data_IF_159621800165
#
_entry.id   IF_159621800165
#
_cell.length_a   1.000
_cell.length_b   1.000
_cell.length_c   1.000
_cell.angle_alpha   90.00
_cell.angle_beta   90.00
_cell.angle_gamma   90.00
#
_symmetry.space_group_name_H-M   'P 1'
#
loop_
_entity.id
_entity.type
_entity.pdbx_description
1 polymer ?
2 non-polymer ?
3 non-polymer ?
4 water ?
#
# COMPACT_ATOMS: atom_id res chain seq x y z
N UNK A 3 23.29 2.58 3.34
CA UNK A 3 21.91 3.09 3.07
C UNK A 3 20.89 2.46 4.05
N UNK A 4 20.60 1.17 3.84
CA UNK A 4 20.04 0.29 4.86
C UNK A 4 21.12 -0.79 5.00
N UNK A 5 21.34 -1.31 6.21
CA UNK A 5 22.14 -2.54 6.36
C UNK A 5 21.62 -3.52 7.40
N UNK A 6 21.12 -4.65 6.89
CA UNK A 6 20.27 -5.56 7.63
C UNK A 6 20.93 -6.93 7.68
N UNK A 7 21.56 -7.25 8.81
CA UNK A 7 22.19 -8.53 8.93
C UNK A 7 21.33 -9.46 9.76
N UNK A 8 20.51 -8.91 10.64
CA UNK A 8 19.73 -9.71 11.58
C UNK A 8 18.27 -9.34 11.49
N UNK A 9 17.38 -10.24 11.92
CA UNK A 9 15.96 -9.93 12.11
C UNK A 9 15.77 -8.71 12.99
N UNK A 10 16.61 -8.57 14.02
CA UNK A 10 16.59 -7.40 14.90
C UNK A 10 16.83 -6.11 14.12
N UNK A 11 17.83 -6.09 13.25
CA UNK A 11 18.10 -4.90 12.42
C UNK A 11 16.94 -4.62 11.49
N UNK A 12 16.33 -5.67 10.94
CA UNK A 12 15.23 -5.50 9.99
C UNK A 12 14.10 -4.80 10.70
N UNK A 13 13.78 -5.27 11.91
CA UNK A 13 12.69 -4.73 12.67
C UNK A 13 12.95 -3.25 12.99
N UNK A 14 14.19 -2.91 13.31
CA UNK A 14 14.56 -1.53 13.59
C UNK A 14 14.46 -0.70 12.33
N UNK A 15 14.91 -1.24 11.19
CA UNK A 15 14.84 -0.51 9.93
C UNK A 15 13.38 -0.14 9.62
N UNK A 16 12.50 -1.13 9.67
CA UNK A 16 11.09 -0.94 9.30
C UNK A 16 10.35 -0.13 10.34
N UNK A 17 10.67 -0.33 11.62
CA UNK A 17 10.06 0.53 12.64
C UNK A 17 10.44 1.98 12.36
N UNK A 18 11.71 2.21 12.04
CA UNK A 18 12.19 3.57 11.74
C UNK A 18 11.53 4.20 10.51
N UNK A 19 11.34 3.38 9.47
CA UNK A 19 10.67 3.80 8.24
C UNK A 19 9.21 4.21 8.56
N UNK A 20 8.52 3.35 9.32
CA UNK A 20 7.12 3.61 9.68
C UNK A 20 6.98 4.88 10.51
N UNK A 21 7.93 5.09 11.43
CA UNK A 21 7.92 6.28 12.29
C UNK A 21 8.04 7.56 11.45
N UNK A 22 8.96 7.55 10.49
CA UNK A 22 9.02 8.66 9.53
C UNK A 22 7.73 8.84 8.71
N UNK A 23 7.16 7.72 8.25
CA UNK A 23 5.91 7.76 7.47
C UNK A 23 4.80 8.43 8.29
N UNK A 24 4.70 8.06 9.57
CA UNK A 24 3.65 8.63 10.41
C UNK A 24 3.87 10.13 10.62
N UNK A 25 5.12 10.54 10.88
CA UNK A 25 5.42 11.97 11.10
C UNK A 25 5.10 12.80 9.85
N UNK A 26 5.52 12.30 8.68
CA UNK A 26 5.18 12.92 7.42
C UNK A 26 3.69 13.02 7.19
N UNK A 27 2.94 11.96 7.49
CA UNK A 27 1.52 11.97 7.31
C UNK A 27 0.83 13.07 8.16
N UNK A 28 1.26 13.26 9.41
CA UNK A 28 0.69 14.31 10.27
C UNK A 28 0.92 15.70 9.68
N UNK A 29 2.05 15.91 9.02
CA UNK A 29 2.31 17.18 8.34
C UNK A 29 1.37 17.44 7.17
N UNK A 30 0.99 16.37 6.48
CA UNK A 30 0.10 16.42 5.31
C UNK A 30 -1.41 16.48 5.59
N UNK A 31 -1.86 15.87 6.69
CA UNK A 31 -3.27 15.69 6.92
C UNK A 31 -4.05 17.01 7.05
N UNK A 32 -3.43 18.05 7.62
CA UNK A 32 -4.22 19.31 7.72
C UNK A 32 -4.68 19.87 6.36
N UNK A 33 -3.77 19.86 5.41
CA UNK A 33 -4.07 20.29 4.06
C UNK A 33 -5.13 19.41 3.40
N UNK A 34 -5.02 18.09 3.62
CA UNK A 34 -6.03 17.19 3.07
C UNK A 34 -7.41 17.53 3.65
N UNK A 35 -7.47 17.82 4.94
CA UNK A 35 -8.73 18.16 5.54
C UNK A 35 -9.30 19.43 4.93
N UNK A 36 -8.45 20.42 4.61
CA UNK A 36 -8.94 21.71 4.05
C UNK A 36 -9.37 21.58 2.61
N UNK A 37 -8.68 20.68 1.88
CA UNK A 37 -8.83 20.54 0.44
C UNK A 37 -10.17 19.94 0.03
N UNK A 38 -10.85 19.31 0.97
CA UNK A 38 -12.16 18.78 0.64
C UNK A 38 -13.29 19.66 1.13
N UNK A 39 -14.30 19.85 0.28
CA UNK A 39 -15.52 20.58 0.65
C UNK A 39 -16.52 19.66 1.36
N UNK A 40 -16.38 18.34 1.20
CA UNK A 40 -17.26 17.43 1.92
C UNK A 40 -16.90 17.39 3.39
N UNK A 41 -17.85 17.78 4.23
CA UNK A 41 -17.61 17.87 5.67
C UNK A 41 -17.24 16.54 6.32
N UNK A 42 -17.97 15.47 5.99
CA UNK A 42 -17.67 14.14 6.50
C UNK A 42 -16.24 13.65 6.20
N UNK A 43 -15.75 13.92 4.99
CA UNK A 43 -14.40 13.53 4.62
C UNK A 43 -13.40 14.43 5.34
N UNK A 44 -13.78 15.70 5.47
CA UNK A 44 -12.99 16.67 6.19
C UNK A 44 -12.82 16.17 7.65
N UNK A 45 -13.93 15.74 8.27
CA UNK A 45 -13.87 15.21 9.63
C UNK A 45 -13.03 13.94 9.74
N UNK A 46 -13.08 13.08 8.72
CA UNK A 46 -12.34 11.83 8.74
C UNK A 46 -10.85 12.15 8.71
N UNK A 47 -10.47 13.15 7.92
CA UNK A 47 -9.07 13.59 7.90
C UNK A 47 -8.56 14.14 9.23
N UNK A 48 -9.39 14.92 9.94
CA UNK A 48 -8.98 15.43 11.25
C UNK A 48 -8.94 14.31 12.29
N UNK A 49 -9.89 13.38 12.24
CA UNK A 49 -9.84 12.17 13.09
C UNK A 49 -8.61 11.32 12.83
N UNK A 50 -8.26 11.16 11.56
CA UNK A 50 -7.09 10.38 11.22
C UNK A 50 -5.81 11.02 11.75
N UNK A 51 -5.75 12.35 11.73
CA UNK A 51 -4.62 13.05 12.31
C UNK A 51 -4.46 12.72 13.81
N UNK A 52 -5.52 12.93 14.58
CA UNK A 52 -5.45 12.72 16.02
C UNK A 52 -5.07 11.26 16.33
N UNK A 53 -5.61 10.33 15.54
CA UNK A 53 -5.34 8.88 15.65
C UNK A 53 -3.86 8.58 15.36
N UNK A 54 -3.32 9.18 14.31
CA UNK A 54 -1.90 9.05 13.92
C UNK A 54 -0.99 9.59 15.01
N UNK A 55 -1.40 10.68 15.64
CA UNK A 55 -0.66 11.22 16.79
C UNK A 55 -0.50 10.13 17.86
N UNK A 56 -1.59 9.46 18.24
CA UNK A 56 -1.54 8.39 19.22
C UNK A 56 -0.70 7.21 18.75
N UNK A 57 -0.68 6.99 17.43
CA UNK A 57 0.12 5.91 16.88
C UNK A 57 1.62 6.21 16.95
N UNK A 58 1.98 7.48 16.80
CA UNK A 58 3.38 7.86 17.01
C UNK A 58 3.77 7.66 18.49
N UNK A 59 2.87 8.03 19.40
CA UNK A 59 3.14 7.82 20.82
C UNK A 59 3.31 6.33 21.13
N UNK A 60 2.56 5.46 20.46
CA UNK A 60 2.79 4.00 20.65
C UNK A 60 4.20 3.60 20.23
N UNK A 61 4.67 4.17 19.13
CA UNK A 61 6.00 3.84 18.65
C UNK A 61 7.03 4.29 19.72
N UNK A 62 6.87 5.49 20.31
CA UNK A 62 7.79 5.88 21.40
C UNK A 62 7.75 4.86 22.55
N UNK A 63 6.55 4.45 22.95
CA UNK A 63 6.38 3.36 23.92
C UNK A 63 7.01 2.02 23.53
N UNK A 64 6.88 1.63 22.27
CA UNK A 64 7.57 0.44 21.74
C UNK A 64 9.10 0.58 21.93
N UNK A 65 9.62 1.77 21.61
CA UNK A 65 11.04 2.06 21.70
C UNK A 65 11.52 1.99 23.17
N UNK A 66 10.75 2.53 24.11
CA UNK A 66 11.08 2.41 25.54
C UNK A 66 10.94 0.98 26.11
N UNK A 67 10.21 0.10 25.42
CA UNK A 67 9.84 -1.21 25.99
C UNK A 67 10.94 -2.28 25.88
N UNK A 68 11.97 -1.99 25.11
CA UNK A 68 12.97 -2.97 24.79
C UNK A 68 14.27 -2.23 24.55
N UNK A 69 15.32 -2.63 25.26
CA UNK A 69 16.62 -2.02 25.05
C UNK A 69 17.13 -2.56 23.73
N UNK A 70 17.94 -1.77 23.04
CA UNK A 70 18.39 -2.19 21.71
C UNK A 70 17.31 -2.15 20.63
N UNK A 71 16.11 -1.65 20.97
CA UNK A 71 15.26 -1.03 19.97
C UNK A 71 15.64 0.44 20.03
N UNK A 72 16.40 0.89 19.04
CA UNK A 72 16.75 2.29 18.90
C UNK A 72 16.38 2.71 17.47
N UNK A 73 15.60 3.78 17.33
CA UNK A 73 15.21 4.31 16.01
C UNK A 73 16.36 5.01 15.27
N UNK A 74 16.41 4.82 13.96
CA UNK A 74 17.37 5.53 13.10
C UNK A 74 16.64 6.63 12.39
N UNK A 75 17.24 7.81 12.31
CA UNK A 75 16.64 8.91 11.58
C UNK A 75 16.73 8.60 10.08
N UNK A 76 15.58 8.53 9.41
CA UNK A 76 15.55 8.29 7.96
C UNK A 76 14.25 8.84 7.38
N UNK A 77 14.25 9.11 6.08
CA UNK A 77 13.05 9.56 5.40
C UNK A 77 12.39 8.40 4.67
N UNK A 78 11.12 8.12 5.00
CA UNK A 78 10.36 7.07 4.31
C UNK A 78 9.94 7.58 2.94
N UNK A 79 10.60 7.08 1.90
CA UNK A 79 10.48 7.68 0.55
C UNK A 79 9.15 7.29 -0.10
N UNK A 80 8.68 6.07 0.17
CA UNK A 80 7.35 5.65 -0.30
C UNK A 80 6.24 6.55 0.25
N UNK A 81 6.22 6.76 1.56
CA UNK A 81 5.21 7.64 2.10
C UNK A 81 5.36 9.01 1.46
N UNK A 82 6.59 9.47 1.26
CA UNK A 82 6.79 10.77 0.64
C UNK A 82 6.12 10.85 -0.72
N UNK A 83 6.29 9.80 -1.51
CA UNK A 83 5.69 9.75 -2.87
C UNK A 83 4.16 9.68 -2.77
N UNK A 84 3.63 8.87 -1.84
CA UNK A 84 2.16 8.79 -1.67
C UNK A 84 1.54 10.13 -1.26
N UNK A 85 2.21 10.84 -0.37
CA UNK A 85 1.74 12.18 -0.01
C UNK A 85 1.84 13.18 -1.17
N UNK A 86 2.93 13.09 -1.95
CA UNK A 86 3.08 13.94 -3.15
C UNK A 86 1.90 13.73 -4.12
N UNK A 87 1.50 12.47 -4.29
CA UNK A 87 0.34 12.10 -5.14
C UNK A 87 -0.97 12.71 -4.66
N UNK A 88 -1.19 12.70 -3.33
CA UNK A 88 -2.38 13.36 -2.77
C UNK A 88 -2.35 14.87 -3.07
N UNK A 89 -1.16 15.47 -2.96
CA UNK A 89 -1.04 16.90 -3.28
C UNK A 89 -1.24 17.21 -4.75
N UNK A 90 -0.77 16.32 -5.63
CA UNK A 90 -1.00 16.46 -7.08
C UNK A 90 -2.51 16.37 -7.39
N UNK A 91 -3.22 15.49 -6.69
CA UNK A 91 -4.64 15.41 -6.82
C UNK A 91 -5.28 16.78 -6.56
N UNK A 92 -4.88 17.44 -5.47
CA UNK A 92 -5.44 18.75 -5.13
C UNK A 92 -5.19 19.80 -6.22
N UNK A 93 -3.96 19.83 -6.72
CA UNK A 93 -3.53 20.71 -7.81
C UNK A 93 -4.20 20.43 -9.15
N UNK A 94 -4.73 19.22 -9.33
CA UNK A 94 -5.27 18.78 -10.63
C UNK A 94 -6.78 18.71 -10.74
N UNK A 95 -7.48 19.20 -9.72
CA UNK A 95 -8.91 19.07 -9.68
C UNK A 95 -9.50 20.35 -9.17
N UNK A 96 -10.79 20.50 -9.39
CA UNK A 96 -11.59 21.52 -8.74
C UNK A 96 -11.99 20.97 -7.39
N UNK A 97 -12.37 21.86 -6.48
CA UNK A 97 -12.81 21.44 -5.17
C UNK A 97 -14.24 20.93 -5.23
N UNK A 98 -14.39 19.63 -5.52
CA UNK A 98 -15.70 19.04 -5.62
C UNK A 98 -15.65 17.53 -5.34
N UNK A 99 -16.74 16.83 -5.66
CA UNK A 99 -16.86 15.41 -5.40
C UNK A 99 -15.83 14.56 -6.14
N UNK A 100 -15.32 15.06 -7.26
CA UNK A 100 -14.33 14.36 -8.04
C UNK A 100 -13.00 14.41 -7.29
N UNK A 101 -12.67 15.59 -6.79
CA UNK A 101 -11.51 15.68 -5.91
C UNK A 101 -11.69 14.74 -4.72
N UNK A 102 -12.88 14.75 -4.11
CA UNK A 102 -13.08 13.91 -2.94
C UNK A 102 -12.78 12.43 -3.25
N UNK A 103 -13.34 11.93 -4.33
CA UNK A 103 -13.10 10.55 -4.79
C UNK A 103 -11.61 10.27 -4.90
N UNK A 104 -10.87 11.23 -5.46
CA UNK A 104 -9.47 11.04 -5.77
C UNK A 104 -8.59 11.14 -4.54
N UNK A 105 -9.00 12.00 -3.59
CA UNK A 105 -8.34 12.11 -2.31
C UNK A 105 -8.55 10.87 -1.42
N UNK A 106 -9.78 10.34 -1.44
CA UNK A 106 -10.06 9.09 -0.71
C UNK A 106 -9.17 7.99 -1.25
N UNK A 107 -9.08 7.88 -2.56
CA UNK A 107 -8.21 6.87 -3.18
C UNK A 107 -6.74 7.00 -2.73
N UNK A 108 -6.23 8.23 -2.73
CA UNK A 108 -4.85 8.51 -2.40
C UNK A 108 -4.63 8.15 -0.94
N UNK A 109 -5.62 8.49 -0.10
CA UNK A 109 -5.52 8.20 1.32
C UNK A 109 -5.63 6.71 1.63
N UNK A 110 -6.36 5.97 0.81
CA UNK A 110 -6.36 4.51 1.00
C UNK A 110 -5.06 3.83 0.59
N UNK A 111 -4.34 4.40 -0.38
CA UNK A 111 -2.99 3.88 -0.70
C UNK A 111 -2.06 4.16 0.49
N UNK A 112 -2.19 5.33 1.10
CA UNK A 112 -1.46 5.60 2.35
C UNK A 112 -1.76 4.58 3.47
N UNK A 113 -3.04 4.37 3.77
CA UNK A 113 -3.46 3.43 4.80
C UNK A 113 -2.96 2.03 4.54
N UNK A 114 -3.01 1.61 3.30
CA UNK A 114 -2.61 0.25 2.97
C UNK A 114 -1.10 0.05 3.02
N UNK A 115 -0.34 1.09 2.74
CA UNK A 115 1.10 1.06 2.96
C UNK A 115 1.35 0.80 4.46
N UNK A 116 0.54 1.43 5.30
CA UNK A 116 0.69 1.26 6.75
C UNK A 116 0.15 -0.07 7.26
N UNK A 117 -0.95 -0.53 6.68
CA UNK A 117 -1.45 -1.88 7.02
C UNK A 117 -0.38 -2.95 6.73
N UNK A 118 0.25 -2.88 5.56
CA UNK A 118 1.31 -3.80 5.27
C UNK A 118 2.48 -3.69 6.28
N UNK A 119 2.97 -2.47 6.52
CA UNK A 119 4.10 -2.22 7.42
C UNK A 119 3.86 -2.72 8.84
N UNK A 120 2.71 -2.40 9.39
CA UNK A 120 2.37 -2.84 10.74
C UNK A 120 2.15 -4.34 10.89
N UNK A 121 1.61 -4.94 9.85
CA UNK A 121 1.45 -6.40 9.79
C UNK A 121 2.81 -7.06 9.86
N UNK A 122 3.78 -6.56 9.11
CA UNK A 122 5.13 -7.10 9.16
C UNK A 122 5.79 -6.86 10.54
N UNK A 123 5.70 -5.65 11.07
CA UNK A 123 6.19 -5.32 12.44
C UNK A 123 5.60 -6.22 13.54
N UNK A 124 4.29 -6.49 13.48
CA UNK A 124 3.69 -7.35 14.47
C UNK A 124 4.26 -8.79 14.35
N UNK A 125 4.39 -9.29 13.12
CA UNK A 125 5.04 -10.59 12.87
C UNK A 125 6.46 -10.67 13.46
N UNK A 126 7.30 -9.71 13.14
CA UNK A 126 8.66 -9.71 13.63
C UNK A 126 8.71 -9.48 15.14
N UNK A 127 7.81 -8.65 15.69
CA UNK A 127 7.78 -8.47 17.14
C UNK A 127 7.51 -9.78 17.85
N UNK A 128 6.51 -10.54 17.39
CA UNK A 128 6.18 -11.85 17.95
C UNK A 128 7.38 -12.80 17.90
N UNK A 129 8.01 -12.86 16.73
CA UNK A 129 9.20 -13.68 16.56
C UNK A 129 10.34 -13.30 17.51
N UNK A 130 10.50 -12.01 17.76
CA UNK A 130 11.57 -11.54 18.61
C UNK A 130 11.24 -11.63 20.10
N UNK A 131 10.00 -11.97 20.44
CA UNK A 131 9.54 -11.99 21.83
C UNK A 131 9.38 -10.60 22.45
N UNK A 132 9.07 -9.59 21.63
CA UNK A 132 8.79 -8.24 22.14
C UNK A 132 7.31 -8.16 22.46
N UNK A 133 6.93 -8.67 23.63
CA UNK A 133 5.53 -8.87 23.97
C UNK A 133 4.76 -7.55 24.03
N UNK A 134 5.37 -6.53 24.62
CA UNK A 134 4.72 -5.24 24.73
C UNK A 134 4.56 -4.57 23.34
N UNK A 135 5.61 -4.59 22.52
CA UNK A 135 5.52 -4.08 21.16
C UNK A 135 4.37 -4.79 20.42
N UNK A 136 4.32 -6.12 20.51
CA UNK A 136 3.29 -6.90 19.84
C UNK A 136 1.90 -6.35 20.10
N UNK A 137 1.53 -6.18 21.37
CA UNK A 137 0.20 -5.63 21.66
C UNK A 137 0.02 -4.20 21.16
N UNK A 138 1.04 -3.34 21.27
CA UNK A 138 0.94 -1.99 20.72
C UNK A 138 0.79 -1.97 19.17
N UNK A 139 1.61 -2.77 18.50
CA UNK A 139 1.59 -2.85 17.04
C UNK A 139 0.25 -3.38 16.56
N UNK A 140 -0.28 -4.40 17.23
CA UNK A 140 -1.57 -4.96 16.86
C UNK A 140 -2.68 -3.94 17.02
N UNK A 141 -2.59 -3.12 18.07
CA UNK A 141 -3.56 -2.04 18.26
C UNK A 141 -3.55 -1.01 17.12
N UNK A 142 -2.37 -0.57 16.72
CA UNK A 142 -2.30 0.36 15.60
C UNK A 142 -2.84 -0.31 14.32
N UNK A 143 -2.46 -1.56 14.11
CA UNK A 143 -2.85 -2.28 12.93
C UNK A 143 -4.38 -2.35 12.78
N UNK A 144 -5.02 -2.70 13.89
CA UNK A 144 -6.47 -2.72 13.98
C UNK A 144 -7.06 -1.36 13.62
N UNK A 145 -6.59 -0.29 14.26
CA UNK A 145 -7.00 1.08 13.88
C UNK A 145 -6.79 1.39 12.38
N UNK A 146 -5.67 0.96 11.82
CA UNK A 146 -5.38 1.29 10.43
C UNK A 146 -6.42 0.60 9.53
N UNK A 147 -6.76 -0.65 9.85
CA UNK A 147 -7.77 -1.37 9.08
C UNK A 147 -9.15 -0.72 9.18
N UNK A 148 -9.54 -0.28 10.38
CA UNK A 148 -10.76 0.52 10.58
C UNK A 148 -10.78 1.83 9.82
N UNK A 149 -9.64 2.49 9.74
CA UNK A 149 -9.59 3.75 9.01
C UNK A 149 -9.81 3.50 7.51
N UNK A 150 -9.20 2.45 6.98
CA UNK A 150 -9.34 2.09 5.59
C UNK A 150 -10.80 1.75 5.29
N UNK A 151 -11.44 1.00 6.19
CA UNK A 151 -12.85 0.72 6.07
C UNK A 151 -13.75 1.97 6.12
N UNK A 152 -13.48 2.89 7.04
CA UNK A 152 -14.24 4.14 7.07
C UNK A 152 -14.07 4.88 5.73
N UNK A 153 -12.87 4.85 5.16
CA UNK A 153 -12.61 5.55 3.89
C UNK A 153 -13.36 4.87 2.74
N UNK A 154 -13.45 3.55 2.75
CA UNK A 154 -14.27 2.83 1.78
C UNK A 154 -15.76 3.26 1.86
N UNK A 155 -16.28 3.32 3.09
CA UNK A 155 -17.62 3.86 3.33
C UNK A 155 -17.82 5.22 2.67
N UNK A 156 -16.88 6.15 2.90
CA UNK A 156 -16.94 7.45 2.23
C UNK A 156 -16.80 7.36 0.69
N UNK A 157 -15.94 6.47 0.19
CA UNK A 157 -15.79 6.30 -1.29
C UNK A 157 -17.13 5.92 -1.94
N UNK A 158 -17.79 4.95 -1.33
CA UNK A 158 -19.07 4.42 -1.80
C UNK A 158 -20.22 5.43 -1.60
N UNK A 159 -20.19 6.15 -0.48
CA UNK A 159 -21.10 7.24 -0.18
C UNK A 159 -20.94 8.52 -1.04
N UNK A 160 -19.84 8.63 -1.79
CA UNK A 160 -19.59 9.77 -2.70
C UNK A 160 -20.49 9.74 -3.96
N UNK A 161 -21.20 8.62 -4.20
CA UNK A 161 -22.13 8.47 -5.35
C UNK A 161 -23.34 9.46 -5.37
N UNK B 4 -1.78 14.00 -15.11
CA UNK B 4 -3.06 13.94 -14.35
C UNK B 4 -3.92 15.18 -14.64
N UNK B 5 -4.90 15.05 -15.53
CA UNK B 5 -5.90 16.11 -15.79
C UNK B 5 -7.30 15.48 -15.72
N UNK B 6 -8.06 15.82 -14.67
CA UNK B 6 -9.19 14.99 -14.24
C UNK B 6 -10.38 15.84 -13.86
N UNK B 7 -11.45 15.78 -14.64
CA UNK B 7 -12.60 16.64 -14.37
C UNK B 7 -13.82 15.87 -13.91
N UNK B 8 -13.90 14.59 -14.29
CA UNK B 8 -15.07 13.78 -14.03
C UNK B 8 -14.67 12.46 -13.36
N UNK B 9 -15.65 11.80 -12.76
CA UNK B 9 -15.45 10.46 -12.24
C UNK B 9 -14.93 9.52 -13.33
N UNK B 10 -15.43 9.65 -14.55
CA UNK B 10 -14.95 8.83 -15.66
C UNK B 10 -13.45 9.06 -15.94
N UNK B 11 -13.02 10.33 -15.91
CA UNK B 11 -11.59 10.62 -16.08
C UNK B 11 -10.75 10.02 -14.94
N UNK B 12 -11.26 10.05 -13.72
CA UNK B 12 -10.54 9.50 -12.58
C UNK B 12 -10.38 8.00 -12.76
N UNK B 13 -11.48 7.34 -13.18
CA UNK B 13 -11.41 5.86 -13.40
C UNK B 13 -10.33 5.50 -14.43
N UNK B 14 -10.36 6.18 -15.57
CA UNK B 14 -9.36 5.95 -16.60
C UNK B 14 -7.94 6.22 -16.06
N UNK B 15 -7.79 7.32 -15.34
CA UNK B 15 -6.51 7.65 -14.79
C UNK B 15 -5.97 6.55 -13.85
N UNK B 16 -6.79 6.12 -12.89
CA UNK B 16 -6.38 5.07 -11.96
C UNK B 16 -6.22 3.71 -12.63
N UNK B 17 -7.07 3.36 -13.59
CA UNK B 17 -6.92 2.07 -14.31
C UNK B 17 -5.64 2.05 -15.10
N UNK B 18 -5.30 3.19 -15.71
CA UNK B 18 -4.06 3.33 -16.46
C UNK B 18 -2.86 3.21 -15.55
N UNK B 19 -2.96 3.79 -14.36
CA UNK B 19 -1.93 3.69 -13.35
C UNK B 19 -1.72 2.24 -12.92
N UNK B 20 -2.82 1.57 -12.62
CA UNK B 20 -2.75 0.19 -12.14
C UNK B 20 -2.19 -0.72 -13.25
N UNK B 21 -2.54 -0.43 -14.50
CA UNK B 21 -2.07 -1.17 -15.65
C UNK B 21 -0.55 -1.07 -15.75
N UNK B 22 -0.03 0.17 -15.67
CA UNK B 22 1.40 0.32 -15.61
C UNK B 22 2.04 -0.41 -14.41
N UNK B 23 1.41 -0.32 -13.24
CA UNK B 23 1.94 -0.98 -12.05
C UNK B 23 2.10 -2.51 -12.29
N UNK B 24 1.09 -3.12 -12.91
CA UNK B 24 1.08 -4.57 -13.10
C UNK B 24 2.20 -4.96 -14.09
N UNK B 25 2.31 -4.19 -15.17
CA UNK B 25 3.36 -4.49 -16.16
C UNK B 25 4.73 -4.39 -15.52
N UNK B 26 4.92 -3.41 -14.64
CA UNK B 26 6.20 -3.22 -13.95
C UNK B 26 6.51 -4.36 -13.03
N UNK B 27 5.48 -4.78 -12.31
CA UNK B 27 5.64 -5.82 -11.36
C UNK B 27 6.00 -7.14 -12.06
N UNK B 28 5.44 -7.42 -13.24
CA UNK B 28 5.81 -8.64 -13.95
C UNK B 28 7.29 -8.60 -14.36
N UNK B 29 7.84 -7.41 -14.65
CA UNK B 29 9.26 -7.30 -14.99
C UNK B 29 10.16 -7.60 -13.80
N UNK B 30 9.66 -7.30 -12.60
CA UNK B 30 10.45 -7.41 -11.39
C UNK B 30 10.35 -8.78 -10.72
N UNK B 31 9.26 -9.47 -10.92
CA UNK B 31 9.04 -10.70 -10.16
C UNK B 31 10.08 -11.80 -10.42
N UNK B 32 10.56 -11.94 -11.68
CA UNK B 32 11.60 -12.97 -11.88
C UNK B 32 12.83 -12.79 -10.98
N UNK B 33 13.30 -11.56 -10.83
CA UNK B 33 14.46 -11.31 -9.99
C UNK B 33 14.13 -11.57 -8.51
N UNK B 34 12.90 -11.24 -8.09
CA UNK B 34 12.52 -11.51 -6.71
C UNK B 34 12.52 -13.00 -6.44
N UNK B 35 12.02 -13.77 -7.41
CA UNK B 35 11.99 -15.21 -7.28
C UNK B 35 13.43 -15.78 -7.16
N UNK B 36 14.39 -15.16 -7.86
CA UNK B 36 15.78 -15.68 -7.87
C UNK B 36 16.52 -15.30 -6.59
N UNK B 37 16.19 -14.13 -6.05
CA UNK B 37 16.92 -13.56 -4.94
C UNK B 37 16.59 -14.25 -3.61
N UNK B 38 15.50 -14.99 -3.58
CA UNK B 38 15.14 -15.65 -2.33
C UNK B 38 15.79 -17.02 -2.18
N UNK B 39 16.12 -17.36 -0.92
CA UNK B 39 16.76 -18.66 -0.59
C UNK B 39 15.75 -19.76 -0.26
N UNK B 40 14.62 -19.35 0.29
CA UNK B 40 13.47 -20.21 0.54
C UNK B 40 12.71 -20.56 -0.74
N UNK B 41 12.65 -21.84 -1.09
CA UNK B 41 11.96 -22.23 -2.32
C UNK B 41 10.45 -22.05 -2.31
N UNK B 42 9.80 -22.23 -1.16
CA UNK B 42 8.36 -21.94 -1.03
C UNK B 42 8.05 -20.47 -1.38
N UNK B 43 8.95 -19.57 -0.99
CA UNK B 43 8.73 -18.14 -1.21
C UNK B 43 9.03 -17.81 -2.66
N UNK B 44 10.11 -18.40 -3.17
CA UNK B 44 10.43 -18.32 -4.58
C UNK B 44 9.23 -18.78 -5.45
N UNK B 45 8.65 -19.92 -5.08
CA UNK B 45 7.48 -20.45 -5.77
C UNK B 45 6.31 -19.48 -5.70
N UNK B 46 6.08 -18.88 -4.53
CA UNK B 46 4.99 -17.90 -4.36
C UNK B 46 5.18 -16.69 -5.29
N UNK B 47 6.42 -16.21 -5.46
CA UNK B 47 6.72 -15.14 -6.44
C UNK B 47 6.44 -15.57 -7.90
N UNK B 48 6.76 -16.83 -8.23
CA UNK B 48 6.49 -17.35 -9.55
C UNK B 48 5.00 -17.52 -9.80
N UNK B 49 4.27 -18.03 -8.80
CA UNK B 49 2.81 -18.12 -8.87
C UNK B 49 2.19 -16.76 -9.02
N UNK B 50 2.72 -15.80 -8.25
CA UNK B 50 2.19 -14.46 -8.30
C UNK B 50 2.39 -13.80 -9.67
N UNK B 51 3.53 -14.07 -10.29
CA UNK B 51 3.73 -13.68 -11.67
C UNK B 51 2.65 -14.23 -12.66
N UNK B 52 2.34 -15.51 -12.56
CA UNK B 52 1.31 -16.12 -13.41
C UNK B 52 -0.05 -15.45 -13.19
N UNK B 53 -0.36 -15.18 -11.93
CA UNK B 53 -1.61 -14.51 -11.54
C UNK B 53 -1.67 -13.09 -12.07
N UNK B 54 -0.55 -12.38 -11.99
CA UNK B 54 -0.45 -11.00 -12.49
C UNK B 54 -0.65 -10.96 -14.02
N UNK B 55 -0.08 -11.92 -14.74
CA UNK B 55 -0.39 -12.08 -16.20
C UNK B 55 -1.93 -12.15 -16.42
N UNK B 56 -2.62 -13.01 -15.65
CA UNK B 56 -4.09 -13.08 -15.77
C UNK B 56 -4.79 -11.74 -15.45
N UNK B 57 -4.27 -11.04 -14.46
CA UNK B 57 -4.81 -9.75 -14.08
C UNK B 57 -4.64 -8.66 -15.13
N UNK B 58 -3.49 -8.65 -15.82
CA UNK B 58 -3.29 -7.71 -16.93
C UNK B 58 -4.29 -8.02 -18.08
N UNK B 59 -4.47 -9.32 -18.36
CA UNK B 59 -5.47 -9.78 -19.31
C UNK B 59 -6.87 -9.28 -18.93
N UNK B 60 -7.20 -9.28 -17.64
CA UNK B 60 -8.49 -8.74 -17.18
C UNK B 60 -8.65 -7.24 -17.51
N UNK B 61 -7.56 -6.47 -17.37
CA UNK B 61 -7.60 -5.04 -17.72
C UNK B 61 -7.94 -4.86 -19.23
N UNK B 62 -7.31 -5.67 -20.08
CA UNK B 62 -7.59 -5.67 -21.53
C UNK B 62 -9.09 -5.90 -21.78
N UNK B 63 -9.64 -6.91 -21.10
CA UNK B 63 -11.07 -7.23 -21.21
C UNK B 63 -11.94 -6.07 -20.68
N UNK B 64 -11.53 -5.47 -19.58
CA UNK B 64 -12.18 -4.25 -19.07
C UNK B 64 -12.19 -3.12 -20.11
N UNK B 65 -11.05 -2.88 -20.75
CA UNK B 65 -10.97 -1.89 -21.83
C UNK B 65 -11.94 -2.22 -22.98
N UNK B 66 -11.88 -3.46 -23.49
CA UNK B 66 -12.80 -3.97 -24.50
C UNK B 66 -14.28 -3.78 -24.11
N UNK B 67 -14.57 -3.87 -22.82
CA UNK B 67 -15.97 -3.97 -22.33
C UNK B 67 -16.76 -2.67 -22.38
N UNK B 68 -16.08 -1.55 -22.54
CA UNK B 68 -16.69 -0.25 -22.43
C UNK B 68 -16.05 0.72 -23.40
N UNK B 69 -16.91 1.37 -24.18
CA UNK B 69 -16.52 2.42 -25.11
C UNK B 69 -16.10 3.59 -24.26
N UNK B 70 -15.08 4.32 -24.72
CA UNK B 70 -14.58 5.43 -23.91
C UNK B 70 -13.93 5.01 -22.58
N UNK B 71 -13.66 3.72 -22.41
CA UNK B 71 -12.53 3.33 -21.55
C UNK B 71 -11.36 3.18 -22.50
N UNK B 72 -10.40 4.08 -22.38
CA UNK B 72 -9.17 3.99 -23.14
C UNK B 72 -8.02 4.33 -22.20
N UNK B 73 -7.06 3.40 -22.09
CA UNK B 73 -5.87 3.57 -21.23
C UNK B 73 -4.92 4.64 -21.73
N UNK B 74 -4.37 5.42 -20.81
CA UNK B 74 -3.32 6.34 -21.16
C UNK B 74 -2.00 5.68 -20.85
N UNK B 75 -1.00 5.89 -21.71
CA UNK B 75 0.35 5.39 -21.43
C UNK B 75 0.95 6.33 -20.37
N UNK B 76 1.40 5.76 -19.27
CA UNK B 76 1.96 6.53 -18.16
C UNK B 76 2.78 5.58 -17.29
N UNK B 77 3.70 6.12 -16.51
CA UNK B 77 4.45 5.28 -15.59
C UNK B 77 3.88 5.38 -14.17
N UNK B 78 3.49 4.25 -13.57
CA UNK B 78 3.10 4.28 -12.15
C UNK B 78 4.34 4.43 -11.27
N UNK B 79 4.48 5.62 -10.69
CA UNK B 79 5.72 5.95 -10.01
C UNK B 79 5.79 5.31 -8.63
N UNK B 80 4.63 5.19 -7.98
CA UNK B 80 4.54 4.58 -6.65
C UNK B 80 5.00 3.12 -6.75
N UNK B 81 4.49 2.39 -7.73
CA UNK B 81 4.93 1.02 -7.92
C UNK B 81 6.44 1.01 -8.24
N UNK B 82 6.86 1.98 -9.05
CA UNK B 82 8.27 2.04 -9.41
C UNK B 82 9.15 2.12 -8.15
N UNK B 83 8.80 3.00 -7.24
CA UNK B 83 9.50 3.12 -5.95
C UNK B 83 9.40 1.87 -5.09
N UNK B 84 8.21 1.28 -4.97
CA UNK B 84 8.09 -0.02 -4.25
C UNK B 84 8.99 -1.12 -4.80
N UNK B 85 9.09 -1.20 -6.11
CA UNK B 85 9.96 -2.21 -6.70
C UNK B 85 11.43 -1.90 -6.40
N UNK B 86 11.82 -0.63 -6.49
CA UNK B 86 13.21 -0.24 -6.20
C UNK B 86 13.60 -0.54 -4.75
N UNK B 87 12.65 -0.39 -3.81
CA UNK B 87 12.90 -0.73 -2.42
C UNK B 87 13.13 -2.23 -2.25
N UNK B 88 12.40 -3.05 -3.00
CA UNK B 88 12.63 -4.48 -3.00
C UNK B 88 14.03 -4.77 -3.54
N UNK B 89 14.42 -4.08 -4.62
CA UNK B 89 15.77 -4.29 -5.19
C UNK B 89 16.89 -3.81 -4.27
N UNK B 90 16.60 -2.79 -3.47
CA UNK B 90 17.54 -2.34 -2.47
C UNK B 90 17.70 -3.38 -1.34
N UNK B 91 16.59 -4.05 -0.95
CA UNK B 91 16.69 -5.19 -0.04
C UNK B 91 17.71 -6.22 -0.55
N UNK B 92 17.56 -6.66 -1.79
CA UNK B 92 18.46 -7.63 -2.40
C UNK B 92 19.92 -7.16 -2.29
N UNK B 93 20.16 -5.91 -2.68
CA UNK B 93 21.48 -5.27 -2.63
C UNK B 93 22.07 -5.18 -1.22
N UNK B 94 21.21 -5.15 -0.20
CA UNK B 94 21.60 -4.89 1.21
C UNK B 94 21.63 -6.09 2.12
N UNK B 95 21.49 -7.28 1.55
CA UNK B 95 21.41 -8.47 2.37
C UNK B 95 22.20 -9.60 1.76
N UNK B 96 22.54 -10.56 2.59
CA UNK B 96 23.03 -11.83 2.10
C UNK B 96 21.80 -12.66 1.75
N UNK B 97 22.01 -13.68 0.94
CA UNK B 97 20.93 -14.53 0.52
C UNK B 97 20.58 -15.51 1.63
N UNK B 98 19.72 -15.06 2.55
CA UNK B 98 19.34 -15.87 3.71
C UNK B 98 17.95 -15.50 4.22
N UNK B 99 17.61 -16.00 5.42
CA UNK B 99 16.28 -15.84 6.01
C UNK B 99 15.94 -14.37 6.27
N UNK B 100 16.96 -13.55 6.50
CA UNK B 100 16.75 -12.15 6.75
C UNK B 100 16.32 -11.46 5.45
N UNK B 101 17.03 -11.74 4.36
CA UNK B 101 16.56 -11.26 3.06
C UNK B 101 15.12 -11.69 2.81
N UNK B 102 14.84 -12.96 3.05
CA UNK B 102 13.49 -13.48 2.88
C UNK B 102 12.43 -12.68 3.62
N UNK B 103 12.66 -12.43 4.91
CA UNK B 103 11.73 -11.66 5.72
C UNK B 103 11.53 -10.29 5.09
N UNK B 104 12.61 -9.70 4.58
CA UNK B 104 12.59 -8.34 4.09
C UNK B 104 11.91 -8.26 2.73
N UNK B 105 12.07 -9.33 1.93
CA UNK B 105 11.45 -9.39 0.63
C UNK B 105 9.95 -9.62 0.79
N UNK B 106 9.56 -10.48 1.72
CA UNK B 106 8.14 -10.60 1.99
C UNK B 106 7.60 -9.23 2.40
N UNK B 107 8.29 -8.51 3.27
CA UNK B 107 7.73 -7.21 3.69
C UNK B 107 7.56 -6.26 2.49
N UNK B 108 8.57 -6.18 1.63
CA UNK B 108 8.52 -5.33 0.42
C UNK B 108 7.35 -5.72 -0.53
N UNK B 109 7.18 -7.03 -0.72
CA UNK B 109 6.13 -7.52 -1.58
C UNK B 109 4.70 -7.30 -1.00
N UNK B 110 4.57 -7.37 0.32
CA UNK B 110 3.27 -7.05 0.95
C UNK B 110 2.89 -5.59 0.81
N UNK B 111 3.86 -4.67 0.85
CA UNK B 111 3.59 -3.27 0.47
C UNK B 111 3.14 -3.16 -0.98
N UNK B 112 3.80 -3.86 -1.90
CA UNK B 112 3.30 -3.95 -3.28
C UNK B 112 1.81 -4.43 -3.35
N UNK B 113 1.51 -5.56 -2.71
CA UNK B 113 0.18 -6.12 -2.74
C UNK B 113 -0.83 -5.14 -2.16
N UNK B 114 -0.47 -4.51 -1.06
CA UNK B 114 -1.38 -3.59 -0.40
C UNK B 114 -1.66 -2.31 -1.22
N UNK B 115 -0.65 -1.82 -1.96
CA UNK B 115 -0.87 -0.74 -2.91
C UNK B 115 -1.94 -1.17 -3.94
N UNK B 116 -1.83 -2.38 -4.44
CA UNK B 116 -2.79 -2.95 -5.38
C UNK B 116 -4.16 -3.19 -4.74
N UNK B 117 -4.19 -3.65 -3.51
CA UNK B 117 -5.48 -3.85 -2.83
C UNK B 117 -6.25 -2.54 -2.72
N UNK B 118 -5.54 -1.48 -2.33
CA UNK B 118 -6.14 -0.16 -2.33
C UNK B 118 -6.66 0.20 -3.73
N UNK B 119 -5.80 0.06 -4.74
CA UNK B 119 -6.12 0.53 -6.09
C UNK B 119 -7.32 -0.18 -6.65
N UNK B 120 -7.35 -1.51 -6.51
CA UNK B 120 -8.46 -2.26 -7.05
C UNK B 120 -9.73 -2.03 -6.27
N UNK B 121 -9.62 -1.73 -4.97
CA UNK B 121 -10.81 -1.45 -4.17
C UNK B 121 -11.44 -0.21 -4.72
N UNK B 122 -10.60 0.79 -5.00
CA UNK B 122 -11.10 2.06 -5.55
C UNK B 122 -11.68 1.83 -6.94
N UNK B 123 -10.95 1.08 -7.78
CA UNK B 123 -11.45 0.81 -9.15
C UNK B 123 -12.85 0.14 -9.16
N UNK B 124 -13.07 -0.84 -8.28
CA UNK B 124 -14.39 -1.52 -8.16
C UNK B 124 -15.48 -0.54 -7.71
N UNK B 125 -15.22 0.27 -6.69
CA UNK B 125 -16.18 1.29 -6.27
C UNK B 125 -16.60 2.21 -7.46
N UNK B 126 -15.61 2.71 -8.19
CA UNK B 126 -15.83 3.61 -9.31
C UNK B 126 -16.55 2.92 -10.48
N UNK B 127 -16.11 1.71 -10.85
CA UNK B 127 -16.81 0.91 -11.86
C UNK B 127 -18.28 0.74 -11.53
N UNK B 128 -18.58 0.35 -10.30
CA UNK B 128 -19.97 0.24 -9.90
C UNK B 128 -20.68 1.57 -10.09
N UNK B 129 -20.08 2.66 -9.61
CA UNK B 129 -20.68 3.98 -9.76
C UNK B 129 -20.97 4.36 -11.22
N UNK B 130 -20.05 3.96 -12.11
CA UNK B 130 -20.16 4.31 -13.52
C UNK B 130 -21.05 3.36 -14.33
N UNK B 131 -21.54 2.30 -13.69
CA UNK B 131 -22.41 1.35 -14.35
C UNK B 131 -21.66 0.35 -15.23
N UNK B 132 -20.35 0.18 -14.96
CA UNK B 132 -19.51 -0.76 -15.75
C UNK B 132 -19.60 -2.17 -15.16
N UNK B 133 -20.62 -2.91 -15.56
CA UNK B 133 -20.96 -4.16 -14.89
C UNK B 133 -19.95 -5.27 -15.07
N UNK B 134 -19.51 -5.48 -16.32
CA UNK B 134 -18.46 -6.45 -16.62
C UNK B 134 -17.14 -6.08 -15.93
N UNK B 135 -16.74 -4.81 -16.06
CA UNK B 135 -15.53 -4.32 -15.41
C UNK B 135 -15.58 -4.59 -13.89
N UNK B 136 -16.71 -4.27 -13.24
CA UNK B 136 -16.86 -4.50 -11.80
C UNK B 136 -16.60 -5.94 -11.44
N UNK B 137 -17.22 -6.87 -12.17
CA UNK B 137 -16.95 -8.29 -11.96
C UNK B 137 -15.44 -8.63 -12.05
N UNK B 138 -14.80 -8.18 -13.12
CA UNK B 138 -13.40 -8.50 -13.35
C UNK B 138 -12.49 -7.88 -12.27
N UNK B 139 -12.80 -6.66 -11.85
CA UNK B 139 -12.00 -5.97 -10.84
C UNK B 139 -12.09 -6.63 -9.48
N UNK B 140 -13.28 -7.12 -9.15
CA UNK B 140 -13.46 -7.88 -7.91
C UNK B 140 -12.73 -9.21 -7.88
N UNK B 141 -12.69 -9.90 -9.02
CA UNK B 141 -11.86 -11.09 -9.21
C UNK B 141 -10.40 -10.81 -8.89
N UNK B 142 -9.84 -9.73 -9.44
CA UNK B 142 -8.46 -9.40 -9.12
C UNK B 142 -8.30 -9.03 -7.67
N UNK B 143 -9.21 -8.20 -7.16
CA UNK B 143 -9.12 -7.75 -5.79
C UNK B 143 -9.05 -8.95 -4.80
N UNK B 144 -9.93 -9.93 -5.01
CA UNK B 144 -9.94 -11.17 -4.24
C UNK B 144 -8.60 -11.88 -4.28
N UNK B 145 -8.04 -11.99 -5.48
CA UNK B 145 -6.73 -12.61 -5.67
C UNK B 145 -5.61 -11.86 -4.95
N UNK B 146 -5.65 -10.53 -5.00
CA UNK B 146 -4.61 -9.72 -4.36
C UNK B 146 -4.68 -9.95 -2.87
N UNK B 147 -5.89 -9.99 -2.34
CA UNK B 147 -6.05 -10.29 -0.91
C UNK B 147 -5.53 -11.66 -0.54
N UNK B 148 -5.82 -12.67 -1.36
CA UNK B 148 -5.29 -14.03 -1.10
C UNK B 148 -3.78 -14.13 -1.18
N UNK B 149 -3.17 -13.41 -2.12
CA UNK B 149 -1.72 -13.38 -2.23
C UNK B 149 -1.08 -12.78 -0.96
N UNK B 150 -1.69 -11.71 -0.45
CA UNK B 150 -1.17 -11.06 0.74
C UNK B 150 -1.24 -11.99 1.96
N UNK B 151 -2.40 -12.60 2.17
CA UNK B 151 -2.57 -13.68 3.14
C UNK B 151 -1.53 -14.78 3.03
N UNK B 152 -1.32 -15.26 1.80
CA UNK B 152 -0.27 -16.24 1.51
C UNK B 152 1.04 -15.76 2.08
N UNK B 153 1.40 -14.52 1.74
CA UNK B 153 2.69 -13.93 2.10
C UNK B 153 2.84 -13.82 3.63
N UNK B 154 1.75 -13.51 4.31
CA UNK B 154 1.73 -13.48 5.76
C UNK B 154 2.01 -14.88 6.35
N UNK B 155 1.35 -15.90 5.80
CA UNK B 155 1.57 -17.31 6.16
C UNK B 155 3.05 -17.68 6.03
N UNK B 156 3.66 -17.30 4.90
CA UNK B 156 5.11 -17.44 4.71
C UNK B 156 6.00 -16.62 5.69
N UNK B 157 5.61 -15.38 6.01
CA UNK B 157 6.37 -14.57 6.98
C UNK B 157 6.36 -15.23 8.37
N UNK B 158 5.19 -15.76 8.76
CA UNK B 158 5.01 -16.40 10.05
C UNK B 158 5.75 -17.74 10.12
N UNK B 159 5.67 -18.56 9.07
CA UNK B 159 6.49 -19.78 9.01
C UNK B 159 7.95 -19.57 8.52
N UNK B 160 8.39 -18.31 8.37
CA UNK B 160 9.81 -17.93 8.12
C UNK B 160 10.69 -18.05 9.38
N UNK B 161 10.03 -18.25 10.54
CA UNK B 161 10.68 -18.65 11.78
C UNK B 161 11.26 -20.07 11.62
X LIG C 1 -6.43 24.16 -2.21
X LIG C 1 -5.97 24.07 -3.37
X LIG C 1 -7.60 23.83 -1.91
X LIG C 1 -5.53 24.67 -1.13
X LIG C 1 -4.17 24.57 -1.55
X LIG C 1 -5.73 23.84 0.14
X LIG C 1 -4.97 24.47 1.28
X LIG C 1 -3.73 24.30 1.34
X LIG C 1 -5.59 25.14 2.12
X LIG D 1 -2.68 5.86 8.63
X LIG E 1 -0.76 5.24 11.25
X LIG F 1 21.07 -11.66 -6.17
X LIG F 1 22.01 -10.85 -6.01
X LIG F 1 20.91 -12.65 -5.39
X LIG F 1 20.09 -11.43 -7.30
X LIG F 1 19.12 -12.48 -7.22
X LIG F 1 20.76 -11.38 -8.67
X LIG F 1 19.75 -11.88 -9.69
X LIG F 1 19.50 -13.11 -9.82
X LIG F 1 19.13 -11.05 -10.42
X LIG G 1 -2.03 -7.49 -9.51
X LIG H 1 -0.02 -8.16 -6.82
#
# INVERSE_FOLDING_TARGET
SNAMNIKTVEDLFIHLLSDTYSAEKQLTKALPKLARATSNEKLSQAFQSHLEETQGQIERIDQIVESESGIKLKRMKCVAMEGLIEEANEVIESTEKNEVRDAALIAAAQKVEHYEIASYGTLATLAEQLGYSKALKLLKETLDEEKQTDLKLTDLAVSNVNKSAERKSK
SNAMNIKTVEDLFIHLLSDTYSAEKQLTKALPKLARATSNEKLSQAFQSHLEETQGQIERIDQIVESESGIKLKRMKCVAMEGLIEEANEVIESTEKNEVRDAALIAAAQKVEHYEIASYGTLATLAEQLGYSKALKLLKETLDEEKQTDLKLTDLAVSNVNKSAERKSK
MLT C1 O1 O2 C2 O3 C3 C4 O4 O5
MG MG
MG MG
MLT C1 O1 O2 C2 O3 C3 C4 O4 O5
MG MG
MG MG
#
